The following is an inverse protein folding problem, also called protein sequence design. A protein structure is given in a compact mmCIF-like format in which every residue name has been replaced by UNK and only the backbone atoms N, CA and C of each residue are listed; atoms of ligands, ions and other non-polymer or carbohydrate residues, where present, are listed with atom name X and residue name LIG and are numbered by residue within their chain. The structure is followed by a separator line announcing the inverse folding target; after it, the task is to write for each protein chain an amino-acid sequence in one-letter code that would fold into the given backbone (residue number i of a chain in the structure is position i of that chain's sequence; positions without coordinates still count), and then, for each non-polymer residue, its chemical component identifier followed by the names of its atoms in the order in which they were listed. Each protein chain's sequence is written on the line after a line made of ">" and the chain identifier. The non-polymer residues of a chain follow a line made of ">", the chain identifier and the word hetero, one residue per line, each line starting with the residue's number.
data_IF_940400974263
#
_entry.id   IF_940400974263
#
_cell.length_a   1.000
_cell.length_b   1.000
_cell.length_c   1.000
_cell.angle_alpha   90.00
_cell.angle_beta   90.00
_cell.angle_gamma   90.00
#
_symmetry.space_group_name_H-M   'P 1'
#
loop_
_entity.id
_entity.type
_entity.pdbx_description
1 polymer ?
#
# COMPACT_ATOMS: atom_id res chain seq x y z
N UNK A 1 -14.57 -7.67 -0.47
CA UNK A 1 -13.12 -7.52 -1.11
C UNK A 1 -12.70 -6.25 -1.57
N UNK A 2 -13.15 -5.68 -2.52
CA UNK A 2 -12.99 -4.33 -3.64
C UNK A 2 -13.27 -3.29 -2.22
N UNK A 3 -13.97 -3.09 -1.72
CA UNK A 3 -14.26 -2.40 -0.27
C UNK A 3 -13.02 -2.42 1.03
N UNK A 4 -12.93 -3.71 0.87
CA UNK A 4 -12.03 -4.04 2.09
C UNK A 4 -10.51 -3.45 1.54
N UNK A 5 -10.04 -3.80 0.93
CA UNK A 5 -8.92 -2.99 -0.16
C UNK A 5 -9.03 -1.74 -0.47
N UNK A 6 -9.89 -1.46 -0.93
CA UNK A 6 -10.69 0.40 -0.93
C UNK A 6 -9.93 0.98 0.63
N UNK A 7 -10.52 0.38 1.56
CA UNK A 7 -10.75 1.01 2.83
C UNK A 7 -9.17 0.65 3.57
N UNK A 8 -8.39 -0.77 3.10
CA UNK A 8 -6.95 -0.15 3.31
C UNK A 8 -5.89 0.66 2.88
N UNK A 9 -6.10 0.47 1.90
CA UNK A 9 -5.25 1.87 0.99
C UNK A 9 -5.74 2.85 1.32
N UNK A 10 -6.98 3.27 1.73
CA UNK A 10 -7.78 4.66 1.91
C UNK A 10 -6.34 4.68 3.74
N UNK A 11 -6.61 4.25 4.68
CA UNK A 11 -5.85 3.79 5.96
C UNK A 11 -4.33 4.22 5.58
N UNK A 12 -4.01 3.19 4.45
CA UNK A 12 -2.69 3.75 4.43
C UNK A 12 -2.19 5.48 3.75
N UNK A 13 -3.43 5.68 2.62
CA UNK A 13 -2.98 7.09 2.23
C UNK A 13 -2.81 8.29 3.35
N UNK A 14 -3.96 7.97 4.53
CA UNK A 14 -3.99 8.97 5.52
C UNK A 14 -2.88 8.59 6.64
N UNK A 15 -2.33 7.25 7.05
CA UNK A 15 -1.21 6.95 7.68
C UNK A 15 -0.06 8.00 6.81
N UNK A 16 0.05 7.96 5.67
CA UNK A 16 1.13 8.86 5.01
C UNK A 16 0.98 9.97 5.17
N UNK A 17 -0.42 10.65 4.94
CA UNK A 17 -0.35 12.20 5.05
C UNK A 17 -0.22 12.34 6.70
N UNK A 18 -0.39 11.80 7.76
CA UNK A 18 0.02 11.99 9.31
C UNK A 18 1.36 11.90 9.25
N UNK A 19 2.11 11.23 8.36
CA UNK A 19 3.21 10.91 8.39
C UNK A 19 4.35 11.84 7.47
N UNK A 20 3.73 13.53 7.47
CA UNK A 20 4.63 14.96 6.68
C UNK A 20 5.76 14.85 7.67
N UNK A 21 6.35 14.10 8.44
CA UNK A 21 8.00 14.70 8.95
C UNK A 21 8.48 13.34 8.56
N UNK A 22 8.93 12.16 8.19
CA UNK A 22 9.05 11.30 7.41
C UNK A 22 9.92 12.05 6.17
N UNK A 23 10.89 11.81 5.73
CA UNK A 23 11.84 11.80 4.41
C UNK A 23 11.13 11.74 3.14
N UNK A 24 10.50 12.87 2.91
CA UNK A 24 9.71 13.04 1.84
C UNK A 24 9.88 12.40 0.34
N UNK A 25 11.20 12.10 -0.07
CA UNK A 25 10.92 10.71 -0.89
C UNK A 25 10.70 9.10 -0.79
N UNK A 26 10.37 8.99 0.23
CA UNK A 26 9.82 7.27 0.74
C UNK A 26 8.59 7.66 0.77
N UNK A 27 7.88 8.34 1.22
CA UNK A 27 6.84 8.54 1.51
C UNK A 27 5.65 8.75 0.11
N UNK A 28 6.97 9.46 -0.87
CA UNK A 28 5.96 9.54 -2.07
C UNK A 28 6.18 8.32 -2.82
N UNK A 29 6.72 7.34 -2.73
CA UNK A 29 7.04 6.41 -3.30
C UNK A 29 5.92 5.32 -2.93
N UNK A 30 5.80 5.29 -1.33
CA UNK A 30 4.62 4.30 -1.15
C UNK A 30 3.29 5.57 -1.62
N UNK A 31 3.25 6.58 -1.51
CA UNK A 31 1.62 6.98 -2.01
C UNK A 31 2.01 6.90 -3.64
N UNK A 32 2.68 7.30 -4.20
CA UNK A 32 2.86 6.67 -5.70
C UNK A 32 2.68 4.80 -5.92
N UNK A 33 3.28 4.07 -5.23
CA UNK A 33 2.31 2.60 -5.17
C UNK A 33 1.50 2.39 -4.97
N UNK A 34 0.79 3.38 -3.82
CA UNK A 34 -0.70 2.86 -3.50
C UNK A 34 -1.53 3.29 -4.52
N UNK A 35 -1.01 4.12 -4.93
CA UNK A 35 -1.98 5.21 -6.33
C UNK A 35 -2.23 4.56 -7.02
N UNK A 36 -0.68 3.46 -7.70
CA UNK A 36 -0.83 2.78 -9.06
C UNK A 36 -1.94 1.51 -8.50
N UNK A 37 -1.70 1.04 -7.65
CA UNK A 37 -2.30 0.16 -7.15
C UNK A 37 -4.14 0.33 -7.42
N UNK A 38 -4.43 1.66 -7.13
CA UNK A 38 -5.52 1.95 -6.69
C UNK A 38 -6.36 2.28 -8.65
N UNK A 39 -5.68 2.51 -9.41
CA UNK A 39 -5.31 2.91 -10.75
C UNK A 39 -5.46 1.59 -11.56
N UNK A 40 -4.60 0.61 -10.94
CA UNK A 40 -4.73 -0.83 -12.06
C UNK A 40 -5.72 -1.96 -11.37
N UNK A 41 -6.05 -1.55 -10.00
CA UNK A 41 -7.32 -1.95 -9.96
C UNK A 41 -8.49 -2.15 -10.43
N UNK A 42 -8.78 -0.44 -11.06
CA UNK A 42 -9.95 -0.01 -12.29
C UNK A 42 -9.46 -0.50 -13.16
N UNK A 43 -8.04 -1.07 -13.80
CA UNK A 43 -8.07 -1.56 -14.94
C UNK A 43 -7.69 -2.53 -15.05
N UNK A 44 -8.31 -4.07 -14.85
CA UNK A 44 -8.35 -5.24 -15.02
C UNK A 44 -7.00 -6.29 -15.77
N UNK A 45 -5.93 -5.60 -16.20
CA UNK A 45 -4.93 -6.14 -16.43
C UNK A 45 -3.85 -5.71 -16.35
N UNK A 46 -3.52 -5.61 -14.96
CA UNK A 46 -2.13 -5.47 -14.15
C UNK A 46 -2.10 -6.19 -12.81
N UNK A 47 -1.00 -6.49 -12.88
CA UNK A 47 -0.45 -7.43 -12.23
C UNK A 47 -0.31 -6.75 -10.76
N UNK A 48 -1.40 -7.04 -10.26
CA UNK A 48 -1.53 -6.22 -8.42
C UNK A 48 -0.91 -7.04 -7.55
N UNK A 49 -0.83 -8.07 -7.47
CA UNK A 49 0.69 -8.57 -6.55
C UNK A 49 2.19 -8.41 -7.00
N UNK A 50 2.44 -7.98 -8.40
CA UNK A 50 3.59 -7.43 -8.19
C UNK A 50 3.91 -5.77 -7.50
N UNK A 51 2.89 -5.42 -7.36
CA UNK A 51 2.82 -4.25 -6.90
C UNK A 51 2.10 -4.46 -5.26
N UNK A 52 1.93 -4.66 -5.01
CA UNK A 52 1.61 -5.44 -3.34
C UNK A 52 2.99 -5.75 -3.04
N UNK A 53 3.39 -6.25 -3.75
CA UNK A 53 5.13 -7.04 -3.38
C UNK A 53 5.66 -6.20 -2.78
N UNK A 54 6.18 -4.66 -3.99
CA UNK A 54 6.56 -3.82 -3.70
C UNK A 54 6.62 -2.97 -2.52
N UNK A 55 4.84 -2.52 -2.64
CA UNK A 55 4.64 -1.73 -1.42
C UNK A 55 4.97 -2.64 0.16
N UNK A 56 4.82 -3.86 -0.26
CA UNK A 56 5.23 -4.19 1.07
C UNK A 56 7.15 -4.14 1.39
N UNK A 57 7.73 -4.40 0.28
CA UNK A 57 8.74 -4.35 0.61
C UNK A 57 9.67 -3.12 1.02
N UNK A 58 8.87 -1.42 0.87
CA UNK A 58 9.10 -0.38 0.99
C UNK A 58 8.82 -0.32 2.27
N UNK A 59 7.84 -0.89 2.79
CA UNK A 59 7.31 -0.65 4.16
C UNK A 59 7.81 -1.63 5.29
N UNK A 60 8.48 -2.63 4.48
CA UNK A 60 9.37 -3.50 5.82
C UNK A 60 10.72 -2.63 6.04
N UNK A 61 11.21 -1.25 5.70
CA UNK A 61 12.20 -0.18 6.00
C UNK A 61 11.49 0.67 6.65
N UNK A 62 9.90 0.81 6.87
CA UNK A 62 8.91 1.37 8.16
C UNK A 62 9.03 0.42 9.09
N UNK A 63 8.96 -1.04 9.18
CA UNK A 63 8.32 -1.19 10.17
C UNK A 63 9.36 -1.10 11.66
N UNK A 64 10.21 -0.82 11.84
CA UNK A 64 10.80 -0.29 12.98
C UNK A 64 10.34 1.35 13.44
N UNK A 65 10.04 2.34 12.62
CA UNK A 65 10.16 3.47 12.80
C UNK A 65 8.24 3.98 12.87
N UNK A 66 7.44 2.79 11.93
CA UNK A 66 5.59 3.21 11.98
C UNK A 66 5.27 1.79 11.51
N UNK A 67 5.32 1.28 12.90
CA UNK A 67 4.49 -0.14 13.09
C UNK A 67 3.29 -0.36 11.93
N UNK A 68 2.45 0.87 12.29
CA UNK A 68 0.67 0.79 11.70
C UNK A 68 0.69 0.83 10.19
N UNK A 69 1.76 1.65 9.32
CA UNK A 69 1.77 1.60 8.08
C UNK A 69 2.33 -0.32 7.48
N UNK A 70 3.43 -0.68 7.98
CA UNK A 70 3.54 -2.07 7.98
C UNK A 70 2.36 -3.12 8.13
N UNK A 71 0.94 -2.58 8.99
CA UNK A 71 0.18 -3.75 9.34
C UNK A 71 -0.81 -3.21 8.37
N UNK A 72 -0.47 -2.02 7.87
CA UNK A 72 -1.98 -1.69 6.73
C UNK A 72 -1.20 -2.47 5.73
N UNK A 73 -0.07 -2.14 5.17
CA UNK A 73 0.18 -2.72 3.92
C UNK A 73 -0.02 -4.48 3.71
N UNK A 74 0.62 -5.01 5.06
CA UNK A 74 0.75 -6.22 5.32
C UNK A 74 -0.41 -6.69 4.35
N UNK A 75 -1.89 -5.93 5.07
CA UNK A 75 -3.73 -6.31 5.31
C UNK A 75 -3.90 -6.03 3.77
N UNK A 76 -3.50 -4.89 2.97
CA UNK A 76 -3.38 -5.30 1.56
C UNK A 76 -2.70 -5.94 0.69
N UNK A 77 -1.52 -6.38 1.02
CA UNK A 77 -0.80 -7.47 0.13
C UNK A 77 -1.96 -8.84 0.66
N UNK A 78 -2.24 -9.53 1.76
CA UNK A 78 -3.29 -10.26 2.23
C UNK A 78 -4.50 -10.18 1.22
N UNK A 79 -4.98 -9.02 1.07
CA UNK A 79 -6.19 -9.06 0.36
C UNK A 79 -6.06 -9.29 -1.00
N UNK A 80 -4.52 -8.82 -1.20
CA UNK A 80 -4.40 -8.96 -2.92
C UNK A 80 -4.41 -10.35 -3.36
N UNK A 81 -3.61 -11.13 -2.26
CA UNK A 81 -3.17 -12.53 -2.37
C UNK A 81 -4.68 -13.05 -2.66
N UNK A 82 -5.55 -12.95 -1.74
CA UNK A 82 -6.71 -13.40 -1.28
C UNK A 82 -7.51 -13.53 -3.00
N UNK A 83 -7.45 -12.37 -3.96
CA UNK A 83 -8.16 -12.26 -5.09
C UNK A 83 -7.26 -12.85 -6.12
N UNK A 84 -6.33 -13.38 -5.89
CA UNK A 84 -5.26 -13.94 -6.43
C UNK A 84 -4.83 -13.53 -8.06
N UNK A 85 -4.65 -12.46 -7.55
CA UNK A 85 -4.26 -11.05 -8.47
C UNK A 85 -3.04 -10.71 -7.96
#
# INVERSE_FOLDING_TARGET
>A
MRTELDAALKQLQEALENIDQLDGQQADQLRGAAKQITETLDHSDVDSASLAKRLQEQTDAFQESHPTLTDTVGRIADILQQMGI
#
